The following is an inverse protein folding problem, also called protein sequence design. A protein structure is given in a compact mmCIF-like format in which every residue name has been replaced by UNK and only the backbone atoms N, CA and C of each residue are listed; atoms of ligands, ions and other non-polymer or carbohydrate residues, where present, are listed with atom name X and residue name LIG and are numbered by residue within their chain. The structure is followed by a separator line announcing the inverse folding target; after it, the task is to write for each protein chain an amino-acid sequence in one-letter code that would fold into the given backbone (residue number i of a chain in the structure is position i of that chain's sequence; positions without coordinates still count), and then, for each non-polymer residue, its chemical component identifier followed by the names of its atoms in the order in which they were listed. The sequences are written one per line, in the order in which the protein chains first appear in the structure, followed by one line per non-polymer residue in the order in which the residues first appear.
data_IF_645830442129
#
_entry.id   IF_645830442129
#
_cell.length_a   1.000
_cell.length_b   1.000
_cell.length_c   1.000
_cell.angle_alpha   90.00
_cell.angle_beta   90.00
_cell.angle_gamma   90.00
#
_symmetry.space_group_name_H-M   'P 1'
#
loop_
_entity.id
_entity.type
_entity.pdbx_description
1 polymer ?
#
# COMPACT_ATOMS: atom_id res chain seq x y z
N UNK A 1 9.81 -6.98 -37.11
CA UNK A 1 8.72 -5.40 -37.27
C UNK A 1 9.60 -4.71 -36.09
N UNK A 2 9.76 -3.80 -36.36
CA UNK A 2 10.94 -2.43 -35.04
C UNK A 2 9.59 -1.96 -34.21
N UNK A 3 10.03 -2.34 -33.05
CA UNK A 3 9.16 -1.41 -32.09
C UNK A 3 9.25 -0.01 -32.12
N UNK A 4 8.13 0.64 -31.68
CA UNK A 4 8.09 1.61 -32.02
C UNK A 4 8.92 2.46 -30.62
N UNK A 5 9.96 3.13 -30.74
CA UNK A 5 10.53 3.68 -29.59
C UNK A 5 9.50 4.97 -29.37
N UNK A 6 9.16 4.74 -27.92
CA UNK A 6 8.69 5.78 -27.66
C UNK A 6 9.50 6.79 -26.48
N UNK A 7 9.04 7.48 -27.68
CA UNK A 7 10.17 8.89 -27.51
C UNK A 7 8.99 9.97 -26.51
N UNK A 8 8.81 9.61 -25.17
CA UNK A 8 8.89 9.70 -23.67
C UNK A 8 9.61 10.39 -23.07
N UNK A 9 10.34 11.21 -22.59
CA UNK A 9 11.64 10.87 -21.44
C UNK A 9 11.04 10.81 -20.84
N UNK A 10 11.84 10.28 -19.82
CA UNK A 10 10.85 8.98 -18.44
C UNK A 10 10.67 9.95 -17.42
N UNK A 11 9.45 10.44 -16.94
CA UNK A 11 8.98 11.00 -15.59
C UNK A 11 9.80 10.86 -14.68
N UNK A 12 10.53 12.01 -14.37
CA UNK A 12 11.60 12.55 -12.75
C UNK A 12 10.85 11.14 -11.81
N UNK A 13 11.95 10.90 -11.30
CA UNK A 13 11.45 9.68 -10.19
C UNK A 13 10.60 8.28 -10.59
N UNK A 14 10.78 7.91 -11.66
CA UNK A 14 9.98 6.75 -12.11
C UNK A 14 10.48 6.16 -13.36
N UNK A 15 10.32 4.61 -12.30
CA UNK A 15 11.02 3.68 -13.68
C UNK A 15 9.96 2.99 -14.90
N UNK A 16 10.18 2.59 -16.11
CA UNK A 16 9.53 1.79 -16.84
C UNK A 16 9.21 0.30 -16.33
N UNK A 17 8.31 0.27 -16.74
CA UNK A 17 7.62 -1.23 -16.12
C UNK A 17 7.37 -2.03 -17.81
N UNK A 18 7.55 -2.59 -18.15
CA UNK A 18 7.62 -3.46 -19.44
C UNK A 18 6.58 -3.53 -19.63
N UNK A 19 5.95 -4.10 -19.06
CA UNK A 19 4.24 -4.61 -18.82
C UNK A 19 4.89 -6.22 -19.57
N UNK A 20 3.41 -6.92 -19.52
CA UNK A 20 3.75 -8.63 -19.61
C UNK A 20 2.56 -9.22 -19.07
N UNK A 21 2.38 -10.60 -19.08
CA UNK A 21 2.12 -11.53 -18.38
C UNK A 21 2.05 -11.96 -17.47
N UNK A 22 1.68 -11.72 -16.35
CA UNK A 22 2.17 -12.87 -15.06
C UNK A 22 1.20 -13.51 -13.84
N UNK A 23 1.32 -14.64 -13.41
CA UNK A 23 0.96 -14.88 -12.47
C UNK A 23 0.45 -14.31 -11.41
N UNK A 24 -1.19 -13.66 -10.64
CA UNK A 24 -1.61 -12.70 -9.70
C UNK A 24 -1.81 -13.92 -8.87
N UNK A 25 -1.47 -13.38 -7.40
CA UNK A 25 -2.00 -13.67 -6.20
C UNK A 25 -1.29 -14.94 -5.73
N UNK A 26 -1.84 -15.63 -5.05
CA UNK A 26 -0.55 -17.18 -4.46
C UNK A 26 -1.87 -18.19 -3.75
N UNK A 27 -1.36 -19.14 -3.49
CA UNK A 27 -2.29 -20.60 -3.20
C UNK A 27 -1.53 -20.55 -1.55
N UNK A 28 -0.88 -19.58 -1.04
CA UNK A 28 0.12 -19.75 0.21
C UNK A 28 -0.52 -19.77 1.32
N UNK A 29 -0.85 -18.57 1.74
CA UNK A 29 -1.60 -17.70 2.97
C UNK A 29 -2.24 -17.64 2.92
N UNK A 30 -2.90 -16.16 2.45
CA UNK A 30 -4.62 -16.18 2.93
C UNK A 30 -5.63 -16.35 1.46
N UNK A 31 -6.49 -16.47 1.65
CA UNK A 31 -7.85 -16.78 0.79
C UNK A 31 -8.06 -15.34 -0.14
N UNK A 32 -8.10 -14.41 0.38
CA UNK A 32 -8.21 -13.67 -0.24
C UNK A 32 -7.46 -13.43 -1.55
N UNK A 33 -5.85 -14.21 -2.00
CA UNK A 33 -5.25 -14.04 -2.31
C UNK A 33 -5.34 -14.79 -3.43
N UNK A 34 -6.70 -15.80 -3.41
CA UNK A 34 -6.75 -16.94 -4.22
C UNK A 34 -8.05 -16.42 -5.39
N UNK A 35 -8.15 -17.10 -6.67
CA UNK A 35 -7.47 -18.55 -7.00
C UNK A 35 -6.25 -17.43 -7.55
N UNK A 36 -5.21 -17.96 -7.87
CA UNK A 36 -4.06 -17.83 -8.59
C UNK A 36 -4.26 -18.12 -10.21
N UNK A 37 -4.40 -17.03 -10.49
CA UNK A 37 -4.49 -16.45 -12.55
C UNK A 37 -3.92 -16.28 -13.24
N UNK A 38 -3.91 -16.08 -14.37
CA UNK A 38 -2.98 -15.38 -15.22
C UNK A 38 -3.22 -13.95 -15.48
N UNK A 39 -2.59 -12.61 -15.45
CA UNK A 39 -3.24 -11.10 -15.81
C UNK A 39 -2.27 -10.25 -16.75
N UNK A 40 -3.04 -9.85 -17.62
CA UNK A 40 -1.85 -9.13 -18.90
C UNK A 40 -1.96 -7.65 -18.51
N UNK A 41 -0.95 -7.38 -18.27
CA UNK A 41 -0.54 -5.55 -18.14
C UNK A 41 0.05 -5.05 -18.96
N UNK A 42 -0.19 -3.77 -19.68
CA UNK A 42 0.69 -2.92 -20.70
C UNK A 42 1.77 -2.42 -19.51
N UNK A 43 2.74 -2.00 -20.65
CA UNK A 43 4.14 -0.91 -20.21
C UNK A 43 3.16 0.37 -19.71
N UNK A 44 3.92 1.17 -18.41
CA UNK A 44 3.61 1.95 -17.99
C UNK A 44 4.79 2.46 -16.61
N UNK A 45 4.88 4.15 -16.38
CA UNK A 45 6.02 4.18 -15.69
C UNK A 45 5.32 4.58 -14.06
N UNK A 46 6.20 3.64 -13.42
CA UNK A 46 5.62 3.66 -12.01
C UNK A 46 6.81 4.40 -10.58
N UNK A 47 6.26 5.66 -10.19
CA UNK A 47 7.38 5.65 -8.86
C UNK A 47 8.27 4.91 -8.58
N UNK A 48 9.31 5.08 -8.46
CA UNK A 48 10.78 4.43 -7.93
C UNK A 48 10.42 4.18 -6.46
N UNK A 49 9.78 4.80 -5.48
CA UNK A 49 9.40 5.05 -4.33
C UNK A 49 7.53 5.59 -3.65
N UNK A 50 7.31 5.09 -2.35
CA UNK A 50 6.15 5.63 -2.32
C UNK A 50 6.16 7.19 -1.77
N UNK A 51 5.02 7.85 -2.16
CA UNK A 51 5.15 9.19 -1.98
C UNK A 51 5.63 9.95 -0.55
N UNK A 52 6.72 10.73 -0.50
CA UNK A 52 7.37 11.31 1.14
C UNK A 52 6.82 12.24 1.26
N UNK A 53 7.02 12.29 2.85
CA UNK A 53 6.61 13.61 3.59
C UNK A 53 6.90 15.22 2.72
N UNK A 54 8.42 14.80 2.04
CA UNK A 54 8.52 16.55 1.31
C UNK A 54 7.60 16.81 0.13
N UNK A 55 7.54 15.52 -0.69
CA UNK A 55 6.66 15.71 -1.53
C UNK A 55 4.94 16.72 -1.87
N UNK A 56 4.39 15.34 -0.64
CA UNK A 56 2.94 15.41 0.17
C UNK A 56 2.79 17.37 0.61
N UNK A 57 4.30 17.22 1.37
CA UNK A 57 3.99 18.95 1.74
C UNK A 57 3.93 19.74 0.71
N UNK A 58 4.48 19.77 -0.54
CA UNK A 58 4.54 20.69 -1.42
C UNK A 58 2.99 20.74 -2.27
N UNK A 59 2.63 19.53 -2.19
CA UNK A 59 1.02 19.53 -2.39
C UNK A 59 0.42 19.93 -2.10
N UNK A 60 0.15 19.77 -0.37
CA UNK A 60 -0.62 20.63 1.12
C UNK A 60 -0.10 22.43 0.39
N UNK A 61 1.08 22.95 0.39
CA UNK A 61 1.06 24.13 0.22
C UNK A 61 0.91 24.67 -0.83
N UNK A 62 0.62 23.96 -2.15
CA UNK A 62 0.55 24.13 -3.81
C UNK A 62 -0.73 24.59 -3.67
N UNK A 63 -1.65 23.85 -3.16
CA UNK A 63 -3.63 23.73 -3.36
C UNK A 63 -4.62 24.11 -2.08
N UNK A 64 -3.67 23.96 -0.24
CA UNK A 64 -4.28 24.49 0.51
C UNK A 64 -5.11 22.72 0.84
N UNK A 65 -4.92 21.89 0.55
CA UNK A 65 -5.47 20.72 0.86
C UNK A 65 -5.48 20.18 2.37
N UNK A 66 -7.10 19.81 2.80
CA UNK A 66 -6.73 19.39 4.04
C UNK A 66 -7.28 17.78 3.93
N UNK A 67 -6.47 17.32 4.10
CA UNK A 67 -6.64 15.58 4.48
C UNK A 67 -7.87 15.04 5.32
N UNK A 68 -8.35 13.74 4.86
CA UNK A 68 -9.32 13.42 5.77
C UNK A 68 -8.91 13.08 7.25
N UNK A 69 -7.95 13.10 7.69
CA UNK A 69 -7.42 13.07 8.90
C UNK A 69 -7.71 14.32 9.87
N UNK A 70 -7.53 15.22 8.89
CA UNK A 70 -7.84 16.73 9.62
C UNK A 70 -9.11 17.48 9.22
N UNK A 71 -10.11 16.62 9.07
CA UNK A 71 -11.65 16.54 8.97
C UNK A 71 -12.04 16.12 9.76
N UNK A 72 -13.52 16.82 10.70
CA UNK A 72 -14.11 15.80 11.58
C UNK A 72 -15.53 14.81 10.59
N UNK A 73 -15.34 13.77 11.46
CA UNK A 73 -16.53 12.89 10.72
C UNK A 73 -17.72 13.26 10.91
N UNK A 74 -18.51 13.13 9.95
CA UNK A 74 -20.02 13.55 10.00
C UNK A 74 -20.43 12.54 10.39
N UNK A 75 -20.87 12.60 12.30
CA UNK A 75 -22.26 11.87 12.87
C UNK A 75 -22.97 10.89 12.24
N UNK A 76 -23.67 11.46 11.05
CA UNK A 76 -24.71 10.09 10.03
C UNK A 76 -23.69 9.30 9.49
N UNK A 77 -22.59 9.60 9.15
CA UNK A 77 -21.74 8.46 8.49
C UNK A 77 -21.14 7.25 9.47
N UNK A 78 -20.99 7.70 11.00
CA UNK A 78 -21.00 6.99 11.83
C UNK A 78 -21.84 6.95 13.16
N UNK A 79 -23.45 6.57 13.26
CA UNK A 79 -23.94 6.20 14.01
C UNK A 79 -23.91 5.77 15.57
N UNK A 80 -22.74 4.75 15.27
CA UNK A 80 -22.70 4.20 16.39
C UNK A 80 -21.01 4.35 16.86
N UNK A 81 -20.45 5.85 16.53
CA UNK A 81 -19.18 5.97 17.06
C UNK A 81 -19.43 6.90 18.40
N UNK A 82 -18.74 6.53 19.38
CA UNK A 82 -18.83 7.68 20.46
C UNK A 82 -18.57 8.88 19.75
N UNK A 83 -19.27 9.90 20.56
CA UNK A 83 -19.36 11.46 19.87
C UNK A 83 -18.25 11.95 19.87
N UNK A 84 -17.40 11.79 21.38
CA UNK A 84 -16.25 12.11 21.37
C UNK A 84 -15.31 11.93 20.71
N UNK A 85 -15.33 11.26 20.03
CA UNK A 85 -14.38 10.03 18.95
C UNK A 85 -14.20 11.00 17.71
N UNK A 86 -15.50 11.53 17.32
CA UNK A 86 -16.30 12.11 15.99
C UNK A 86 -14.81 13.54 15.96
N UNK A 87 -13.82 13.80 15.83
CA UNK A 87 -13.01 14.87 16.06
C UNK A 87 -12.12 14.42 15.02
N UNK A 88 -10.92 15.45 14.09
CA UNK A 88 -10.10 15.24 13.36
C UNK A 88 -8.99 14.36 14.05
N UNK A 89 -8.79 13.23 13.47
CA UNK A 89 -7.54 12.37 14.17
C UNK A 89 -7.40 11.32 12.58
N UNK A 90 -6.92 10.51 13.67
CA UNK A 90 -6.48 9.25 12.63
C UNK A 90 -5.53 7.95 13.54
N UNK A 91 -5.58 6.67 12.63
CA UNK A 91 -5.70 5.48 14.05
C UNK A 91 -4.72 5.62 14.22
N UNK A 92 -3.68 5.15 14.78
CA UNK A 92 -2.28 5.23 15.64
C UNK A 92 -1.93 3.72 16.00
N UNK A 93 -0.73 3.01 15.80
CA UNK A 93 -0.53 2.05 16.27
C UNK A 93 0.23 2.40 18.20
N UNK A 94 -0.39 1.87 19.39
CA UNK A 94 -0.16 1.90 20.55
C UNK A 94 0.11 0.19 20.89
N UNK A 95 1.68 0.25 21.36
CA UNK A 95 2.18 -0.87 21.52
C UNK A 95 1.75 -1.38 22.71
N UNK A 96 0.71 -2.19 23.86
CA UNK A 96 0.48 -2.64 24.63
C UNK A 96 2.05 -2.97 25.65
N UNK A 97 2.08 -2.93 27.08
CA UNK A 97 2.84 -3.02 27.49
C UNK A 97 3.54 -4.22 28.29
N UNK A 98 2.52 -5.29 27.27
CA UNK A 98 3.47 -6.88 27.19
C UNK A 98 2.51 -7.53 26.32
N UNK A 99 2.36 -8.43 26.40
CA UNK A 99 1.44 -9.42 25.62
C UNK A 99 0.35 -9.69 25.87
N UNK A 100 -0.92 -9.52 24.82
CA UNK A 100 -1.93 -9.39 25.09
C UNK A 100 -2.39 -10.28 23.62
N UNK A 101 -3.78 -11.57 23.62
CA UNK A 101 -4.19 -12.01 22.91
C UNK A 101 -4.41 -11.45 21.68
N UNK A 102 -4.12 -12.04 20.16
CA UNK A 102 -4.23 -11.46 18.85
C UNK A 102 -5.31 -11.57 18.12
N UNK A 103 -6.53 -11.42 18.88
CA UNK A 103 -8.05 -12.00 18.46
C UNK A 103 -8.65 -10.19 18.52
N UNK A 104 -8.10 -8.76 18.68
CA UNK A 104 -9.14 -7.78 19.08
C UNK A 104 -7.13 -7.01 18.73
N UNK A 105 -7.64 -6.47 17.36
CA UNK A 105 -6.77 -5.33 16.80
C UNK A 105 -7.09 -3.85 17.80
N UNK A 106 -7.93 -3.65 18.36
CA UNK A 106 -8.49 -2.38 19.59
C UNK A 106 -7.45 -2.47 20.46
N UNK A 107 -6.38 -3.16 20.83
CA UNK A 107 -5.72 -3.90 22.02
C UNK A 107 -4.24 -2.98 21.51
N UNK A 108 -4.27 -3.14 20.34
CA UNK A 108 -3.18 -2.11 19.87
C UNK A 108 -2.96 -0.64 18.41
N UNK A 109 -4.45 -0.82 18.51
CA UNK A 109 -4.47 0.43 17.72
C UNK A 109 -6.06 1.38 18.37
N UNK A 110 -5.69 2.48 18.09
CA UNK A 110 -6.46 3.73 19.06
C UNK A 110 -6.30 4.76 17.49
N UNK A 111 -7.66 5.06 17.63
CA UNK A 111 -7.85 6.60 17.66
C UNK A 111 -7.50 7.76 18.49
N UNK A 112 -6.40 8.52 17.59
CA UNK A 112 -5.29 9.72 17.70
C UNK A 112 -6.40 10.71 17.62
N UNK A 113 -7.00 11.54 18.31
CA UNK A 113 -7.61 12.75 17.91
C UNK A 113 -6.24 14.10 17.60
N UNK A 114 -6.32 14.38 16.95
CA UNK A 114 -5.37 15.48 16.27
C UNK A 114 -4.11 14.82 15.20
N UNK A 115 -3.85 13.44 15.49
CA UNK A 115 -3.15 12.39 14.75
C UNK A 115 -3.69 12.92 13.10
N UNK A 116 -1.93 13.29 12.43
CA UNK A 116 -2.28 13.43 10.92
C UNK A 116 -1.15 13.64 10.32
N UNK A 117 -0.90 13.96 8.92
CA UNK A 117 0.36 13.30 8.15
C UNK A 117 1.47 14.45 8.99
N UNK A 118 1.25 15.46 9.44
CA UNK A 118 2.45 16.42 9.94
C UNK A 118 2.69 16.06 11.31
N UNK A 119 1.21 15.41 11.94
CA UNK A 119 1.40 14.62 13.40
C UNK A 119 1.04 13.20 13.26
N UNK A 120 2.39 12.79 13.07
CA UNK A 120 1.77 11.44 12.89
C UNK A 120 1.54 10.36 14.47
N UNK A 121 2.20 11.07 14.95
CA UNK A 121 1.87 9.96 16.99
C UNK A 121 1.03 10.84 17.82
N UNK A 122 -0.37 12.08 16.83
CA UNK A 122 -1.10 12.66 17.23
C UNK A 122 0.04 14.30 18.32
N UNK A 123 -0.98 15.36 18.50
CA UNK A 123 -0.56 16.18 19.02
C UNK A 123 1.06 16.39 19.74
N UNK A 124 1.52 17.30 19.55
CA UNK A 124 3.02 17.53 19.93
C UNK A 124 4.03 16.63 19.07
N UNK A 125 3.53 15.67 18.34
CA UNK A 125 4.44 14.84 17.35
C UNK A 125 4.93 16.00 16.23
N UNK A 126 6.02 15.81 15.26
CA UNK A 126 6.30 16.38 14.15
C UNK A 126 7.00 15.30 12.92
N UNK A 127 6.96 15.93 11.82
CA UNK A 127 7.60 15.14 10.67
C UNK A 127 8.97 15.99 10.62
N UNK A 128 9.77 16.30 11.36
CA UNK A 128 11.10 17.19 11.42
C UNK A 128 11.78 15.93 11.11
N UNK A 129 12.90 16.39 10.12
CA UNK A 129 13.52 14.71 10.26
C UNK A 129 13.28 13.94 9.45
N UNK A 130 11.65 13.87 8.88
CA UNK A 130 11.23 12.83 8.25
C UNK A 130 10.69 12.95 6.84
N UNK A 131 11.39 14.05 6.26
CA UNK A 131 11.01 14.50 5.16
C UNK A 131 11.29 13.28 3.70
N UNK A 132 11.87 12.62 4.10
CA UNK A 132 12.61 11.29 2.62
C UNK A 132 11.52 10.27 3.28
N UNK A 133 11.03 10.40 4.67
CA UNK A 133 9.92 8.63 5.17
C UNK A 133 8.50 8.88 3.89
N UNK A 134 7.95 8.21 3.81
CA UNK A 134 6.68 8.04 3.36
C UNK A 134 5.87 8.61 3.67
N UNK A 135 4.88 9.48 3.28
CA UNK A 135 3.66 10.48 4.00
C UNK A 135 2.76 8.79 4.49
N UNK A 136 1.81 9.30 5.43
CA UNK A 136 1.50 8.60 6.30
C UNK A 136 0.00 9.15 6.81
N UNK A 137 -0.91 8.55 7.45
CA UNK A 137 -2.04 9.11 7.59
C UNK A 137 -3.14 10.07 6.46
N UNK A 138 -3.03 9.35 5.21
CA UNK A 138 -3.42 9.73 4.02
C UNK A 138 -4.19 9.23 3.62
N UNK A 139 -6.01 9.10 3.74
CA UNK A 139 -6.58 7.86 3.01
C UNK A 139 -6.53 8.11 1.49
N UNK A 140 -7.56 7.05 0.76
CA UNK A 140 -7.66 6.82 -0.55
C UNK A 140 -7.82 8.20 -1.05
N UNK A 141 -8.82 9.48 -0.79
CA UNK A 141 -8.99 10.40 -1.18
C UNK A 141 -7.88 11.55 -1.14
N UNK A 142 -6.91 11.22 0.00
CA UNK A 142 -5.64 12.23 0.08
C UNK A 142 -4.87 11.77 -1.50
N UNK A 143 -4.85 9.98 -1.34
CA UNK A 143 -4.13 9.84 -2.48
C UNK A 143 -4.17 9.80 -3.96
N UNK A 144 -5.81 10.01 -4.17
CA UNK A 144 -6.08 10.70 -5.22
C UNK A 144 -5.99 11.82 -6.01
N UNK A 145 -6.18 12.84 -4.34
CA UNK A 145 -6.00 13.64 -4.77
C UNK A 145 -4.97 14.69 -5.12
N UNK A 146 -3.25 14.18 -4.65
CA UNK A 146 -2.29 14.21 -4.49
C UNK A 146 -1.89 13.50 -6.14
N UNK A 147 -2.15 12.52 -6.35
CA UNK A 147 -2.08 12.14 -7.88
C UNK A 147 -2.50 12.72 -8.99
N UNK A 148 -3.63 13.39 -8.69
CA UNK A 148 -4.71 14.50 -9.67
C UNK A 148 -3.26 15.43 -9.98
N UNK A 149 -3.21 15.76 -9.07
CA UNK A 149 -1.94 17.51 -8.74
C UNK A 149 -0.93 16.81 -8.99
N UNK A 150 -0.35 16.14 -9.43
CA UNK A 150 1.13 15.54 -9.84
C UNK A 150 0.65 15.33 -11.20
N UNK A 151 -0.76 15.59 -11.94
CA UNK A 151 -0.66 14.21 -13.29
C UNK A 151 -0.10 13.13 -13.31
N UNK A 152 -0.45 12.46 -12.51
CA UNK A 152 -0.46 10.92 -12.28
C UNK A 152 -1.59 10.44 -12.03
N UNK A 153 -1.30 9.21 -12.07
CA UNK A 153 -2.99 7.81 -11.62
C UNK A 153 -2.26 7.07 -10.01
N UNK A 154 -3.23 6.24 -9.21
CA UNK A 154 -3.03 4.97 -8.14
C UNK A 154 -2.63 3.97 -9.36
N UNK A 155 -2.20 3.08 -8.95
CA UNK A 155 -1.66 1.97 -9.89
C UNK A 155 -3.16 1.23 -9.59
N UNK A 156 -3.38 -0.04 -10.74
CA UNK A 156 -4.04 -0.96 -10.63
C UNK A 156 -3.74 -1.69 -9.27
N UNK A 157 -4.41 -2.83 -8.99
CA UNK A 157 -3.98 -3.70 -8.13
C UNK A 157 -3.17 -5.14 -9.00
N UNK A 158 -3.18 -4.98 -10.06
CA UNK A 158 -2.51 -5.78 -11.11
C UNK A 158 -1.46 -5.21 -11.31
N UNK A 159 -1.54 -3.93 -11.67
CA UNK A 159 -0.23 -3.15 -12.07
C UNK A 159 1.07 -3.05 -10.73
N UNK A 160 0.32 -2.78 -9.39
CA UNK A 160 1.19 -2.84 -8.51
C UNK A 160 1.80 -4.22 -8.39
N UNK A 161 0.75 -5.41 -8.41
CA UNK A 161 1.23 -6.86 -8.02
C UNK A 161 2.66 -7.26 -9.15
N UNK A 162 2.43 -6.26 -10.54
CA UNK A 162 3.08 -6.99 -11.81
C UNK A 162 4.82 -6.34 -11.41
N UNK A 163 4.57 -5.43 -10.77
CA UNK A 163 5.69 -4.24 -10.64
C UNK A 163 6.49 -4.53 -9.55
N UNK A 164 5.75 -4.83 -8.30
CA UNK A 164 6.21 -5.38 -7.22
C UNK A 164 6.84 -6.55 -7.49
N UNK A 165 6.58 -7.41 -7.99
CA UNK A 165 7.21 -8.86 -8.37
C UNK A 165 8.65 -8.96 -9.16
N UNK A 166 8.62 -8.12 -9.71
CA UNK A 166 10.14 -7.57 -10.23
C UNK A 166 10.94 -8.52 -11.36
N UNK A 167 10.15 -8.55 -12.03
CA UNK A 167 10.20 -10.01 -13.31
C UNK A 167 10.52 -11.64 -12.04
N UNK A 168 10.20 -11.32 -11.34
CA UNK A 168 10.45 -12.96 -10.79
C UNK A 168 8.83 -13.85 -10.67
N UNK A 169 8.97 -14.68 -11.47
CA UNK A 169 7.41 -15.61 -11.81
C UNK A 169 7.45 -16.28 -10.53
N UNK A 170 6.01 -16.41 -9.55
CA UNK A 170 5.60 -16.50 -8.60
C UNK A 170 6.68 -16.48 -7.00
N UNK A 171 7.89 -15.71 -7.21
CA UNK A 171 8.61 -15.81 -6.28
C UNK A 171 7.29 -15.19 -4.82
N UNK A 172 7.75 -15.44 -3.71
CA UNK A 172 7.33 -15.38 -2.19
C UNK A 172 7.95 -13.94 -1.88
N UNK A 173 8.38 -13.52 -2.43
CA UNK A 173 8.86 -11.85 -1.76
C UNK A 173 9.41 -10.89 -3.07
N UNK A 174 9.01 -9.60 -2.86
CA UNK A 174 9.66 -9.49 -3.84
C UNK A 174 11.44 -9.19 -4.58
N UNK A 175 11.86 -10.03 -3.84
CA UNK A 175 13.28 -10.17 -3.72
C UNK A 175 13.91 -11.48 -4.16
N UNK A 176 12.50 -12.83 -3.96
CA UNK A 176 12.68 -13.94 -3.71
C UNK A 176 12.12 -14.94 -2.74
N UNK A 177 12.48 -16.21 -2.42
CA UNK A 177 11.95 -16.86 -1.73
C UNK A 177 12.02 -17.22 -0.01
N UNK A 178 13.44 -16.60 0.20
CA UNK A 178 14.13 -16.65 1.75
C UNK A 178 14.30 -15.16 2.02
N UNK A 179 12.98 -14.98 3.58
CA UNK A 179 13.13 -14.11 3.71
C UNK A 179 13.88 -12.38 4.24
N UNK A 180 15.30 -13.26 4.68
CA UNK A 180 16.58 -12.57 5.04
C UNK A 180 18.00 -12.88 4.55
N UNK A 181 18.15 -12.86 2.95
CA UNK A 181 18.60 -13.76 2.11
C UNK A 181 20.04 -13.04 2.86
N UNK A 182 20.97 -14.06 3.46
CA UNK A 182 22.56 -14.18 3.86
C UNK A 182 22.40 -13.41 4.96
N UNK A 183 21.00 -13.41 5.76
CA UNK A 183 20.93 -12.55 6.82
C UNK A 183 20.82 -11.11 6.98
N UNK A 184 19.95 -10.89 5.89
CA UNK A 184 20.26 -9.02 5.50
C UNK A 184 19.15 -8.80 5.37
N UNK A 185 17.38 -8.34 5.79
CA UNK A 185 16.73 -8.02 5.96
C UNK A 185 16.50 -6.91 4.02
N UNK A 186 15.15 -7.04 3.57
CA UNK A 186 15.57 -6.60 2.40
C UNK A 186 14.10 -5.43 2.68
N UNK A 187 13.05 -5.38 3.29
CA UNK A 187 12.32 -4.49 3.74
C UNK A 187 12.21 -4.27 5.15
N UNK A 188 12.04 -3.31 5.31
CA UNK A 188 11.16 -2.57 7.37
C UNK A 188 9.99 -3.43 7.64
N UNK A 189 9.55 -4.08 7.94
CA UNK A 189 8.76 -4.67 9.04
C UNK A 189 9.27 -4.81 10.11
N UNK A 190 8.00 -6.03 10.96
CA UNK A 190 8.21 -6.03 12.60
C UNK A 190 9.42 -7.55 12.87
N UNK A 191 9.95 -6.98 13.67
CA UNK A 191 10.92 -8.52 14.16
C UNK A 191 11.07 -8.24 15.52
N UNK A 192 10.35 -9.39 16.56
CA UNK A 192 10.53 -9.55 18.16
C UNK A 192 8.83 -10.16 18.08
N UNK A 193 8.34 -10.31 19.31
CA UNK A 193 6.83 -10.17 19.76
C UNK A 193 5.63 -9.45 19.37
N UNK A 194 5.33 -9.28 18.35
CA UNK A 194 4.02 -8.57 18.06
C UNK A 194 2.92 -8.47 18.86
N UNK A 195 2.21 -7.50 19.68
CA UNK A 195 2.46 -5.88 19.00
C UNK A 195 3.30 -5.54 20.46
N UNK A 196 4.09 -5.71 21.39
CA UNK A 196 4.68 -5.02 22.82
C UNK A 196 5.94 -5.04 22.74
N UNK A 197 6.55 -5.78 21.39
CA UNK A 197 8.03 -6.06 21.33
C UNK A 197 8.86 -5.58 20.32
N UNK A 198 9.12 -4.60 19.36
CA UNK A 198 9.62 -4.24 18.10
C UNK A 198 11.21 -4.37 18.43
N UNK A 199 11.94 -5.13 17.91
CA UNK A 199 13.63 -5.32 18.29
C UNK A 199 14.50 -4.45 17.31
N UNK A 200 13.71 -3.86 15.93
CA UNK A 200 14.31 -2.89 15.02
C UNK A 200 15.35 -3.71 14.56
N UNK A 201 15.45 -5.01 14.49
CA UNK A 201 16.74 -5.39 13.82
C UNK A 201 17.17 -5.22 12.38
N UNK A 202 16.11 -4.78 11.58
CA UNK A 202 16.34 -4.03 10.39
C UNK A 202 16.69 -2.71 9.67
N UNK A 203 17.02 -2.21 11.02
CA UNK A 203 17.15 -0.65 11.50
C UNK A 203 15.94 0.32 11.84
N UNK A 204 14.81 -0.34 11.93
CA UNK A 204 13.81 0.78 12.08
C UNK A 204 12.59 0.33 13.05
N UNK A 205 12.26 0.91 13.81
CA UNK A 205 10.63 0.90 14.52
C UNK A 205 9.66 1.37 14.46
N UNK A 206 9.55 2.52 13.36
CA UNK A 206 8.47 2.93 12.88
C UNK A 206 9.00 2.83 11.00
N UNK A 207 8.47 3.84 10.42
CA UNK A 207 8.63 3.74 8.53
C UNK A 207 10.47 4.66 8.64
N UNK A 208 11.00 3.81 7.75
CA UNK A 208 12.13 4.35 7.12
C UNK A 208 12.13 5.18 6.20
N UNK A 209 13.41 5.44 6.09
CA UNK A 209 13.33 7.05 4.62
C UNK A 209 12.98 5.85 3.33
N UNK A 210 12.75 6.43 2.61
CA UNK A 210 12.51 5.81 1.28
C UNK A 210 13.54 5.44 0.48
N UNK A 211 14.13 4.53 0.02
CA UNK A 211 14.71 3.31 -0.63
C UNK A 211 16.17 3.17 0.59
N UNK A 212 15.68 3.05 1.63
CA UNK A 212 16.65 1.88 2.61
C UNK A 212 17.05 0.69 2.23
N UNK A 213 16.30 0.33 1.57
CA UNK A 213 16.18 -1.08 1.23
C UNK A 213 16.91 -1.14 -0.28
N UNK A 214 17.10 -2.67 -0.82
CA UNK A 214 17.65 -2.42 -2.31
C UNK A 214 16.41 -2.28 -2.85
N UNK A 215 16.34 -1.95 -4.34
CA UNK A 215 15.54 -2.56 -5.09
C UNK A 215 15.16 -3.29 -5.73
N UNK A 216 13.63 -4.07 -6.09
CA UNK A 216 13.70 -4.98 -6.91
C UNK A 216 14.16 -5.29 -8.30
N UNK A 217 13.52 -6.06 -9.05
CA UNK A 217 14.54 -6.21 -10.46
C UNK A 217 13.90 -4.99 -11.22
N UNK A 218 12.81 -4.63 -11.32
CA UNK A 218 12.59 -3.33 -12.04
C UNK A 218 12.85 -2.12 -11.26
N UNK A 219 13.34 -1.98 -10.03
CA UNK A 219 13.99 -0.56 -9.84
C UNK A 219 13.32 -0.18 -8.79
N UNK A 220 12.23 -0.82 -8.18
CA UNK A 220 11.26 -0.40 -7.17
C UNK A 220 12.05 -0.34 -5.94
N UNK A 221 12.09 0.16 -5.13
CA UNK A 221 12.22 0.52 -3.54
C UNK A 221 11.08 0.56 -2.92
N UNK A 222 10.96 -0.52 -1.67
CA UNK A 222 9.98 0.32 -0.15
C UNK A 222 8.31 -0.86 -0.82
N UNK A 223 8.30 -1.70 -1.87
CA UNK A 223 7.18 -2.46 -2.29
C UNK A 223 7.00 -3.10 -1.58
N UNK A 224 8.00 -3.75 -0.77
CA UNK A 224 7.44 -4.31 0.43
C UNK A 224 7.74 -3.75 1.76
N UNK A 225 6.99 -4.21 3.01
CA UNK A 225 6.98 -3.28 4.09
C UNK A 225 7.30 -1.97 3.86
N UNK A 226 7.71 -0.92 4.96
CA UNK A 226 7.62 0.10 5.40
C UNK A 226 6.36 1.02 5.75
N UNK A 227 5.45 0.83 4.48
CA UNK A 227 3.87 1.30 4.49
C UNK A 227 3.40 0.64 3.77
N UNK A 228 1.46 0.40 4.02
CA UNK A 228 1.11 -0.38 2.91
C UNK A 228 0.71 0.59 1.69
N UNK A 229 0.11 0.59 0.62
CA UNK A 229 -0.26 1.24 -0.27
C UNK A 229 -1.58 1.08 -1.21
N UNK A 230 -2.07 2.50 -1.08
CA UNK A 230 -3.09 2.42 -2.04
C UNK A 230 -3.08 2.27 -3.26
N UNK A 231 -4.13 1.32 -3.78
CA UNK A 231 -4.72 0.90 -5.15
C UNK A 231 -5.89 1.56 -5.71
N UNK A 232 -5.96 1.68 -6.80
CA UNK A 232 -7.14 2.07 -7.55
C UNK A 232 -8.49 1.24 -7.55
N UNK A 233 -8.15 0.15 -7.54
CA UNK A 233 -9.05 -0.89 -7.70
C UNK A 233 -9.94 -1.40 -5.63
N UNK A 234 -11.36 -1.50 -6.50
CA UNK A 234 -12.64 -2.17 -5.12
C UNK A 234 -12.01 -3.04 -4.89
N UNK A 235 -11.79 -3.76 -3.17
CA UNK A 235 -11.91 -4.39 -2.97
C UNK A 235 -12.53 -5.87 -2.91
N UNK A 236 -12.51 -6.82 -3.17
CA UNK A 236 -13.39 -8.09 -3.60
C UNK A 236 -12.49 -9.13 -2.42
N UNK A 237 -13.55 -10.03 -2.10
CA UNK A 237 -13.08 -11.01 -0.75
C UNK A 237 -12.22 -12.13 -1.40
N UNK A 238 -12.30 -12.49 -2.60
CA UNK A 238 -11.06 -12.78 -3.35
C UNK A 238 -10.72 -12.36 -4.59
N UNK A 239 -9.90 -13.02 -5.65
CA UNK A 239 -9.82 -12.71 -7.31
C UNK A 239 -10.98 -13.22 -8.15
N UNK A 240 -11.23 -14.39 -7.81
CA UNK A 240 -12.38 -14.67 -9.14
C UNK A 240 -13.46 -14.63 -8.55
N UNK A 241 -14.50 -13.57 -7.76
CA UNK A 241 -15.51 -12.67 -7.51
C UNK A 241 -16.07 -12.10 -8.20
N UNK A 242 -15.90 -11.61 -9.04
CA UNK A 242 -16.32 -11.17 -10.60
C UNK A 242 -16.20 -11.83 -11.72
N UNK A 243 -15.54 -13.01 -11.47
CA UNK A 243 -15.58 -14.22 -12.30
C UNK A 243 -14.64 -14.32 -13.36
N UNK A 244 -14.26 -12.93 -13.89
CA UNK A 244 -12.88 -12.69 -14.85
C UNK A 244 -11.96 -13.22 -14.31
N UNK A 245 -11.60 -13.22 -13.28
CA UNK A 245 -10.22 -13.83 -12.87
C UNK A 245 -9.82 -15.34 -12.04
N UNK A 246 -10.46 -15.87 -13.40
CA UNK A 246 -10.07 -17.34 -12.97
C UNK A 246 -9.24 -17.81 -13.38
N UNK A 247 -8.74 -18.65 -13.38
CA UNK A 247 -7.36 -19.56 -14.27
C UNK A 247 -8.07 -19.89 -15.30
N UNK A 248 -7.31 -19.51 -16.92
CA UNK A 248 -7.81 -19.12 -18.19
C UNK A 248 -8.13 -20.51 -18.40
N UNK A 249 -9.46 -20.85 -19.07
CA UNK A 249 -8.49 -22.15 -20.36
C UNK A 249 -8.19 -22.36 -20.87
N UNK A 250 -7.73 -20.73 -21.63
CA UNK A 250 -7.17 -20.58 -22.86
C UNK A 250 -6.60 -19.20 -22.75
N UNK A 251 -4.93 -19.47 -23.38
CA UNK A 251 -4.30 -18.48 -23.92
C UNK A 251 -5.04 -16.97 -24.04
N UNK A 252 -6.31 -16.97 -24.89
CA UNK A 252 -7.12 -16.01 -25.77
C UNK A 252 -7.86 -15.26 -25.09
N UNK A 253 -8.26 -15.54 -23.53
CA UNK A 253 -8.87 -14.87 -22.47
C UNK A 253 -8.16 -14.28 -20.99
N UNK A 254 -6.81 -14.45 -21.22
CA UNK A 254 -6.60 -13.49 -20.21
C UNK A 254 -6.68 -12.30 -20.26
N UNK A 255 -7.23 -11.90 -18.97
CA UNK A 255 -7.59 -9.95 -18.55
C UNK A 255 -6.27 -9.63 -18.60
N UNK A 256 -6.92 -8.43 -19.67
CA UNK A 256 -5.64 -7.22 -20.04
C UNK A 256 -6.09 -6.02 -19.26
N UNK A 257 -5.20 -5.75 -18.12
CA UNK A 257 -5.21 -4.12 -17.74
C UNK A 257 -6.62 -4.49 -16.54
N UNK A 258 -6.70 -5.62 -15.92
CA UNK A 258 -8.21 -5.26 -15.36
C UNK A 258 -8.14 -4.66 -14.60
N UNK A 259 -9.92 -3.91 -14.03
CA UNK A 259 -10.20 -3.33 -13.16
C UNK A 259 -11.57 -3.54 -11.97
N UNK A 260 -11.19 -3.61 -10.93
CA UNK A 260 -11.96 -3.92 -10.23
C UNK A 260 -13.47 -2.72 -10.07
N UNK A 261 -13.68 -2.41 -10.75
CA UNK A 261 -14.53 -0.80 -10.85
C UNK A 261 -15.93 -1.16 -9.57
N UNK A 262 -16.26 -2.09 -9.16
CA UNK A 262 -17.43 -2.69 -7.75
C UNK A 262 -16.66 -3.29 -7.28
N UNK A 263 -16.65 -3.22 -5.39
CA UNK A 263 -16.00 -3.90 -4.23
C UNK A 263 -17.54 -4.92 -3.72
N UNK A 264 -17.03 -5.68 -2.97
CA UNK A 264 -17.65 -6.19 -2.08
C UNK A 264 -18.87 -5.23 -0.88
N UNK A 265 -20.23 -5.30 -1.42
CA UNK A 265 -21.01 -4.94 -0.58
C UNK A 265 -21.50 -5.41 0.72
N UNK A 266 -20.31 -6.29 1.40
CA UNK A 266 -21.26 -7.11 2.16
C UNK A 266 -20.92 -5.95 3.68
N UNK A 267 -20.24 -4.97 3.84
CA UNK A 267 -19.65 -4.07 4.41
C UNK A 267 -20.23 -2.78 4.33
N UNK A 268 -20.42 -1.78 5.74
CA UNK A 268 -21.22 -0.38 5.59
C UNK A 268 -20.36 0.42 4.70
N UNK A 269 -19.19 0.26 4.26
CA UNK A 269 -17.97 1.32 3.90
C UNK A 269 -17.39 0.71 2.68
N UNK A 270 -17.39 1.64 1.57
CA UNK A 270 -16.30 1.15 0.65
C UNK A 270 -14.84 1.40 0.82
N UNK A 271 -14.42 -0.10 0.20
CA UNK A 271 -13.03 0.19 0.51
C UNK A 271 -12.17 -0.43 -1.01
N UNK A 272 -10.81 -0.26 -0.71
CA UNK A 272 -9.83 0.09 -1.56
C UNK A 272 -9.28 -0.99 -1.34
N UNK A 273 -8.55 -1.77 -2.37
CA UNK A 273 -7.22 -2.50 -2.34
C UNK A 273 -6.24 -2.15 -1.79
N UNK A 274 -5.30 -2.37 -0.46
CA UNK A 274 -3.93 -1.62 -0.18
C UNK A 274 -3.25 -2.98 -0.43
N UNK A 275 -1.81 -2.93 -0.62
CA UNK A 275 -1.00 -3.89 -1.24
C UNK A 275 0.57 -3.66 -0.07
N UNK A 276 1.23 -4.49 -0.25
CA UNK A 276 2.53 -4.52 0.28
C UNK A 276 3.49 -4.77 1.48
N UNK A 277 1.99 -4.48 2.80
CA UNK A 277 2.52 -4.62 4.16
C UNK A 277 3.03 -3.29 4.35
N UNK A 278 3.21 -3.72 5.94
CA UNK A 278 4.10 -2.41 6.32
C UNK A 278 5.36 -2.49 7.72
N UNK A 279 5.76 -1.95 8.05
CA UNK A 279 6.61 -1.74 9.40
C UNK A 279 5.88 -2.32 10.27
N UNK A 280 4.67 -2.68 10.44
CA UNK A 280 4.00 -2.96 11.37
C UNK A 280 3.51 -4.92 11.29
N UNK A 281 3.96 -5.09 9.98
CA UNK A 281 3.59 -6.73 9.39
C UNK A 281 4.73 -7.60 9.91
N UNK A 282 4.44 -8.81 11.05
CA UNK A 282 5.06 -9.64 11.50
C UNK A 282 5.32 -11.21 11.04
N UNK A 283 5.97 -11.61 10.83
CA UNK A 283 5.58 -12.96 10.71
C UNK A 283 5.01 -14.10 11.27
N UNK A 284 4.92 -13.73 13.06
CA UNK A 284 3.58 -14.03 13.70
C UNK A 284 2.50 -13.53 13.71
N UNK A 285 1.81 -12.57 13.25
CA UNK A 285 0.76 -11.98 12.82
C UNK A 285 0.03 -11.62 11.52
N UNK A 286 0.95 -10.77 10.72
CA UNK A 286 0.70 -10.19 9.30
C UNK A 286 2.16 -10.55 8.55
N UNK A 287 1.33 -11.98 7.56
CA UNK A 287 2.52 -11.90 6.95
C UNK A 287 2.75 -10.86 5.57
N UNK A 288 1.58 -9.86 5.45
CA UNK A 288 1.15 -8.81 3.89
C UNK A 288 2.48 -8.31 3.29
N UNK A 289 3.52 -8.41 3.80
CA UNK A 289 4.76 -7.81 3.13
C UNK A 289 5.18 -8.76 1.53
N UNK A 290 4.41 -9.40 0.71
CA UNK A 290 4.39 -10.76 -0.05
C UNK A 290 3.83 -9.74 -0.75
N UNK A 291 4.38 -9.94 -2.09
CA UNK A 291 4.03 -9.02 -3.78
C UNK A 291 1.78 -9.87 -3.91
N UNK A 292 2.32 -10.93 -3.43
CA UNK A 292 0.45 -11.32 -3.46
C UNK A 292 -0.31 -11.18 -2.31
N UNK A 293 -0.29 -10.69 -1.81
CA UNK A 293 -0.92 -10.22 -0.65
C UNK A 293 -1.33 -8.82 -0.64
N UNK A 294 -2.88 -8.96 -0.04
CA UNK A 294 -3.41 -7.65 -0.29
C UNK A 294 -4.87 -7.80 0.61
N UNK A 295 -5.24 -6.42 1.15
CA UNK A 295 -6.35 -6.21 2.20
C UNK A 295 -7.04 -5.16 1.21
N UNK A 296 -7.92 -5.63 2.51
CA UNK A 296 -9.47 -4.21 1.64
C UNK A 296 -9.32 -3.11 3.09
N UNK A 297 -9.39 -2.06 2.92
CA UNK A 297 -9.24 -1.28 3.35
C UNK A 297 -9.92 0.39 3.16
N UNK A 298 -10.95 0.58 3.89
CA UNK A 298 -12.06 1.46 4.19
C UNK A 298 -11.52 2.85 3.76
N UNK A 299 -12.21 3.64 2.08
CA UNK A 299 -11.69 4.89 1.50
C UNK A 299 -11.27 6.04 2.32
N UNK A 300 -12.05 6.14 3.05
CA UNK A 300 -12.01 7.11 4.65
C UNK A 300 -10.47 7.36 5.55
N UNK A 301 -10.54 5.75 5.95
CA UNK A 301 -9.39 5.05 6.59
C UNK A 301 -8.06 5.92 6.82
N UNK A 302 -7.46 6.47 7.21
CA UNK A 302 -6.19 6.83 7.69
C UNK A 302 -5.48 6.79 8.70
N UNK A 303 -4.08 6.19 8.47
CA UNK A 303 -3.64 5.48 9.31
C UNK A 303 -1.83 5.28 9.45
N UNK A 304 -1.29 5.36 10.52
CA UNK A 304 0.06 5.62 11.00
C UNK A 304 1.36 4.54 10.08
N UNK A 305 0.36 3.78 9.26
CA UNK A 305 1.37 2.33 8.48
C UNK A 305 0.76 2.13 6.72
N UNK A 306 -0.10 3.33 6.40
CA UNK A 306 -0.79 3.45 5.21
C UNK A 306 0.01 4.87 4.00
N UNK A 307 0.54 4.67 3.12
CA UNK A 307 0.44 5.16 2.49
C UNK A 307 -0.09 5.40 1.18
N UNK A 308 0.74 5.56 -0.28
CA UNK A 308 0.93 5.35 -1.54
C UNK A 308 2.17 5.28 -2.39
N UNK A 309 1.84 5.29 -3.67
CA UNK A 309 2.52 5.47 -4.79
C UNK A 309 2.20 5.38 -6.08
N UNK A 310 2.41 6.37 -7.15
CA UNK A 310 1.47 7.08 -8.33
C UNK A 310 2.74 6.18 -9.50
N UNK A 311 1.35 6.32 -10.55
CA UNK A 311 1.97 5.60 -11.98
C UNK A 311 1.85 6.52 -12.86
N UNK A 312 2.25 6.34 -14.46
CA UNK A 312 1.73 7.35 -15.92
C UNK A 312 1.77 5.89 -16.81
N UNK A 313 0.40 6.25 -17.37
CA UNK A 313 -0.11 5.32 -18.55
C UNK A 313 0.38 6.03 -19.66
N UNK A 314 1.52 5.76 -21.02
CA UNK A 314 1.69 6.31 -22.21
C UNK A 314 0.24 6.26 -22.75
N UNK A 315 -0.14 7.45 -23.38
CA UNK A 315 -0.97 7.30 -24.46
C UNK A 315 -1.17 6.55 -25.59
N UNK A 316 -2.09 5.80 -25.66
CA UNK A 316 -1.92 4.26 -26.25
C UNK A 316 -2.34 5.10 -27.62
#
# INVERSE_FOLDING_TARGET
MATPAATSTAPKNMTWIPGGTFWMGSEEFYPEERPVHQVRVDGFFMDEHPVTVAEFRRFVKDTGHVTTAETAPDPKDYPDAEPDLLVPGSLVFVPPPGPVPLDDYRRWWAWAPGAQWRHPEGPGSTVAGRDRHPVTHVSYFDALAYAQWVGKELPTEAEWEFAARGGLDRARFVWGDEFAPRGRYRANTWQGRFPWENTGEDGFVGTSPVGSYRPNGYGLVDVAGNVWEWTADHYTAHHGADGRDTAPAHACCIPSNPRTGAGDESGPYPRRVIKGGSHLCAPNYCLRYRPAARQGESVETSTCHIGFRCIVRPDT
#
